data_IF_333639304173
#
_entry.id   IF_333639304173
#
_cell.length_a   1.000
_cell.length_b   1.000
_cell.length_c   1.000
_cell.angle_alpha   90.00
_cell.angle_beta   90.00
_cell.angle_gamma   90.00
#
_symmetry.space_group_name_H-M   'P 1'
#
loop_
_entity.id
_entity.type
_entity.pdbx_description
1 polymer ?
#
# COMPACT_ATOMS: atom_id res chain seq x y z
N UNK A 1 1.06 11.84 21.29
CA UNK A 1 1.52 11.13 19.95
C UNK A 1 2.27 11.77 19.18
N UNK A 2 3.97 11.12 18.84
CA UNK A 2 4.70 11.99 18.60
C UNK A 2 4.69 11.93 16.98
N UNK A 3 4.97 13.11 16.31
CA UNK A 3 5.20 13.10 15.20
C UNK A 3 6.11 12.55 14.40
N UNK A 4 6.14 11.55 13.40
CA UNK A 4 6.62 10.38 12.57
C UNK A 4 6.27 10.53 11.13
N UNK A 5 7.38 11.24 10.77
CA UNK A 5 7.49 11.66 9.01
C UNK A 5 8.13 11.42 8.36
N UNK A 6 7.26 10.88 7.57
CA UNK A 6 7.58 10.00 6.30
C UNK A 6 7.61 10.79 5.02
N UNK A 7 9.02 10.88 4.45
CA UNK A 7 9.34 11.00 2.90
C UNK A 7 9.18 10.29 1.94
N UNK A 8 8.56 9.53 1.22
CA UNK A 8 8.24 8.22 0.66
C UNK A 8 9.06 8.47 -0.91
N UNK A 9 9.31 9.35 -1.54
CA UNK A 9 10.46 9.33 -2.20
C UNK A 9 11.95 9.33 -2.10
N UNK A 10 12.36 9.61 -0.60
CA UNK A 10 13.95 9.46 -0.28
C UNK A 10 13.44 7.95 1.33
N UNK A 11 14.27 7.18 0.56
CA UNK A 11 13.54 6.09 1.61
C UNK A 11 14.42 6.48 3.30
N UNK A 12 14.34 7.74 3.81
CA UNK A 12 15.15 7.87 4.99
C UNK A 12 13.57 8.30 6.51
N UNK A 13 14.21 7.91 7.19
CA UNK A 13 13.13 7.92 8.09
C UNK A 13 13.62 8.79 9.44
N UNK A 14 12.98 9.69 9.90
CA UNK A 14 13.17 10.77 11.24
C UNK A 14 12.22 10.64 12.03
N UNK A 15 12.90 10.95 13.09
CA UNK A 15 12.08 10.62 14.59
C UNK A 15 12.68 11.80 15.30
N UNK A 16 11.77 12.43 15.56
CA UNK A 16 12.10 13.92 15.99
C UNK A 16 13.24 15.23 15.44
N UNK A 17 12.90 14.67 13.78
CA UNK A 17 14.15 15.56 13.17
C UNK A 17 15.05 14.93 13.00
N UNK A 18 15.31 14.02 13.60
CA UNK A 18 17.55 12.89 13.56
C UNK A 18 16.75 11.79 12.14
N UNK A 19 17.43 11.67 11.90
CA UNK A 19 17.40 10.48 10.86
C UNK A 19 18.25 9.12 11.09
N UNK A 20 17.34 8.31 11.17
CA UNK A 20 17.13 6.61 11.97
C UNK A 20 18.00 5.93 10.84
N UNK A 21 18.31 4.85 10.79
CA UNK A 21 18.77 3.54 10.02
C UNK A 21 17.89 2.81 10.70
N UNK A 22 17.28 2.56 9.22
CA UNK A 22 15.92 1.96 9.61
C UNK A 22 15.32 0.05 10.28
N UNK A 23 16.51 0.13 10.84
CA UNK A 23 16.31 -0.85 12.24
C UNK A 23 16.09 0.03 13.06
N UNK A 24 15.58 0.13 13.82
CA UNK A 24 15.34 0.67 14.92
C UNK A 24 14.05 0.37 15.64
N UNK A 25 14.27 0.20 16.81
CA UNK A 25 13.22 0.08 18.11
C UNK A 25 13.64 0.80 19.56
N UNK A 26 12.21 1.00 19.94
CA UNK A 26 12.12 1.45 21.29
C UNK A 26 10.91 0.77 21.98
N UNK A 27 10.29 1.34 23.07
CA UNK A 27 9.09 0.98 23.89
C UNK A 27 7.85 1.33 22.70
N UNK A 28 7.67 2.48 22.26
CA UNK A 28 6.68 2.53 21.66
C UNK A 28 6.64 2.58 19.95
N UNK A 29 7.73 2.25 19.57
CA UNK A 29 7.43 1.99 18.00
C UNK A 29 8.50 0.83 17.65
N UNK A 30 8.17 0.69 16.53
CA UNK A 30 9.61 -1.02 15.91
C UNK A 30 9.32 -0.61 14.73
N UNK A 31 10.59 0.13 14.25
CA UNK A 31 10.97 0.09 12.42
C UNK A 31 11.92 -0.79 11.55
N UNK A 32 11.44 -1.45 10.54
CA UNK A 32 12.14 -2.67 10.07
C UNK A 32 12.45 -2.46 8.67
N UNK A 33 13.53 -2.32 7.99
CA UNK A 33 13.30 -2.25 6.33
C UNK A 33 14.18 -3.63 5.59
N UNK A 34 13.51 -3.87 4.66
CA UNK A 34 13.86 -5.24 3.91
C UNK A 34 15.02 -4.58 2.72
N UNK A 35 14.70 -3.21 2.79
CA UNK A 35 15.63 -2.42 1.32
C UNK A 35 14.54 -2.19 0.53
N UNK A 36 13.62 -3.28 -0.03
CA UNK A 36 12.37 -3.11 -1.10
C UNK A 36 11.10 -2.25 0.28
N UNK A 37 11.03 -2.56 1.33
CA UNK A 37 9.92 -2.61 2.31
C UNK A 37 10.29 -1.44 3.45
N UNK A 38 9.71 -0.63 4.18
CA UNK A 38 9.61 0.04 5.52
C UNK A 38 8.35 -0.54 6.52
N UNK A 39 8.08 -1.03 7.40
CA UNK A 39 7.78 -2.07 8.09
C UNK A 39 7.70 -0.83 9.86
N UNK A 40 6.52 -0.25 9.91
CA UNK A 40 6.35 0.56 11.05
C UNK A 40 5.28 0.11 12.00
N UNK A 41 5.26 -0.35 13.38
CA UNK A 41 5.08 -0.82 13.96
C UNK A 41 4.19 0.02 15.24
N UNK A 42 3.42 -0.56 15.74
CA UNK A 42 3.19 0.68 17.19
C UNK A 42 2.56 -0.44 18.20
N UNK A 43 3.30 -1.23 19.18
CA UNK A 43 2.91 -2.01 19.50
C UNK A 43 1.22 -1.75 20.62
N UNK A 44 1.72 -0.68 20.93
CA UNK A 44 0.25 -0.29 22.22
C UNK A 44 -1.05 -0.39 21.28
N UNK A 45 -1.13 0.00 20.05
CA UNK A 45 -2.61 -0.12 19.68
C UNK A 45 -2.69 -1.15 18.51
N UNK A 46 -1.68 -2.12 18.37
CA UNK A 46 -1.32 -3.08 17.35
C UNK A 46 -1.50 -2.88 15.75
N UNK A 47 -0.99 -1.14 15.46
CA UNK A 47 -1.04 -0.79 14.18
C UNK A 47 -0.13 -1.30 13.36
N UNK A 48 -0.10 -1.25 12.45
CA UNK A 48 1.21 -1.34 11.39
C UNK A 48 0.72 -0.83 10.29
N UNK A 49 1.84 -0.14 9.75
CA UNK A 49 1.84 0.88 8.97
C UNK A 49 3.39 0.45 7.41
N UNK A 50 3.21 0.04 6.64
CA UNK A 50 4.07 -0.43 5.51
C UNK A 50 4.00 0.83 4.42
N UNK A 51 5.29 0.47 4.12
CA UNK A 51 5.81 1.18 2.63
C UNK A 51 6.47 0.62 2.09
N UNK A 52 5.74 0.44 0.87
CA UNK A 52 6.74 -0.14 -0.19
C UNK A 52 6.56 0.29 -1.63
N UNK A 53 7.70 0.31 -2.66
CA UNK A 53 7.45 1.38 -3.93
C UNK A 53 6.60 2.62 -3.92
N UNK A 54 5.69 2.71 -4.15
CA UNK A 54 5.11 4.02 -4.81
C UNK A 54 3.66 3.72 -3.20
N UNK A 55 3.26 2.65 -2.44
CA UNK A 55 2.46 2.34 -2.30
C UNK A 55 2.72 2.51 -0.66
N UNK A 56 1.57 2.64 0.09
CA UNK A 56 1.23 2.63 1.77
C UNK A 56 -0.12 1.74 2.06
N UNK A 57 0.03 1.26 3.13
CA UNK A 57 -0.66 0.44 3.85
C UNK A 57 -0.97 0.73 5.10
N UNK A 58 -2.10 0.83 5.77
CA UNK A 58 -2.19 0.53 7.33
C UNK A 58 -3.03 -0.10 8.04
N UNK A 59 -2.99 -0.63 8.57
CA UNK A 59 -3.83 -2.31 9.26
C UNK A 59 -3.56 -1.79 10.58
N UNK A 60 -5.21 -1.78 10.93
CA UNK A 60 -5.32 -1.33 12.42
C UNK A 60 -6.55 -2.74 12.79
N UNK A 61 -6.44 -3.53 13.92
CA UNK A 61 -7.29 -4.44 14.53
C UNK A 61 -9.05 -4.10 14.46
N UNK A 62 -10.20 -4.56 14.06
CA UNK A 62 -10.83 -4.16 14.35
C UNK A 62 -11.34 -4.28 15.85
N UNK A 63 -10.75 -5.14 16.43
CA UNK A 63 -10.82 -4.88 18.18
C UNK A 63 -11.00 -3.70 18.76
N UNK A 64 -9.89 -3.05 18.08
CA UNK A 64 -9.47 -1.63 18.85
C UNK A 64 -10.40 -0.28 17.61
N UNK A 65 -10.28 -0.46 16.54
CA UNK A 65 -10.94 0.59 15.92
C UNK A 65 -12.59 0.62 15.08
N UNK A 66 -12.75 -0.11 15.81
CA UNK A 66 -14.22 -0.59 15.35
C UNK A 66 -14.98 0.71 15.29
N UNK A 67 -15.52 1.73 14.48
CA UNK A 67 -16.64 2.92 14.44
C UNK A 67 -15.47 4.01 15.15
N UNK A 68 -14.11 3.67 15.11
CA UNK A 68 -13.34 5.00 16.00
C UNK A 68 -12.22 5.28 14.63
N UNK A 69 -12.63 5.25 13.53
CA UNK A 69 -11.60 5.93 12.65
C UNK A 69 -12.57 6.71 11.53
N UNK A 70 -11.48 7.80 11.09
CA UNK A 70 -11.86 8.70 10.55
C UNK A 70 -10.57 9.40 9.67
N UNK A 71 -10.88 10.03 8.36
CA UNK A 71 -10.10 10.41 7.02
C UNK A 71 -10.90 9.40 5.31
N UNK A 72 -9.84 9.77 5.09
CA UNK A 72 -9.86 9.35 3.37
C UNK A 72 -9.77 7.48 3.55
N UNK A 73 -9.60 6.99 4.31
CA UNK A 73 -9.90 5.64 4.57
C UNK A 73 -11.05 5.26 4.96
N UNK A 74 -11.58 6.32 5.38
CA UNK A 74 -13.56 5.90 5.48
C UNK A 74 -13.56 5.52 7.26
N UNK A 75 -14.46 5.04 7.82
CA UNK A 75 -14.58 4.45 9.40
C UNK A 75 -14.57 2.96 8.86
N UNK A 76 -13.66 2.65 10.20
CA UNK A 76 -13.18 1.43 10.24
C UNK A 76 -15.32 0.18 10.58
N UNK A 77 -16.31 0.24 9.84
CA UNK A 77 -17.52 -0.88 10.18
C UNK A 77 -17.76 -1.48 9.47
N UNK A 78 -17.03 -1.78 8.30
CA UNK A 78 -17.33 -2.87 6.80
C UNK A 78 -18.57 -2.35 6.32
N UNK A 79 -18.63 -1.24 6.05
CA UNK A 79 -19.65 -0.16 5.60
C UNK A 79 -19.08 0.65 4.49
N UNK A 80 -19.30 0.08 3.12
CA UNK A 80 -18.74 0.69 2.46
C UNK A 80 -19.63 1.99 1.99
N UNK A 81 -21.19 1.81 2.09
CA UNK A 81 -21.96 2.94 1.58
C UNK A 81 -21.62 4.26 2.72
N UNK A 82 -20.73 3.98 3.47
CA UNK A 82 -20.20 5.45 4.16
C UNK A 82 -18.70 5.94 4.16
N UNK A 83 -18.01 5.39 3.20
CA UNK A 83 -16.77 5.45 3.20
C UNK A 83 -16.26 6.81 2.93
N UNK A 84 -16.90 7.60 2.26
CA UNK A 84 -17.07 8.85 1.51
C UNK A 84 -17.19 9.69 2.53
N UNK A 85 -16.84 9.74 4.14
CA UNK A 85 -17.80 10.46 5.20
C UNK A 85 -16.61 11.85 5.26
N UNK A 86 -17.18 12.67 5.49
CA UNK A 86 -16.52 14.26 5.65
C UNK A 86 -15.58 14.18 6.83
N UNK A 87 -15.14 15.64 6.96
CA UNK A 87 -14.67 15.69 8.38
C UNK A 87 -15.93 16.26 9.01
N UNK A 88 -16.91 16.49 8.52
CA UNK A 88 -17.87 17.31 9.46
C UNK A 88 -19.15 15.86 9.68
N UNK A 89 -18.75 14.65 9.27
CA UNK A 89 -19.24 13.70 9.33
C UNK A 89 -20.59 13.56 8.52
N UNK A 90 -20.95 14.26 7.27
CA UNK A 90 -21.91 13.69 6.73
C UNK A 90 -20.97 12.89 5.34
N UNK A 91 -22.08 11.98 4.80
CA UNK A 91 -21.99 11.01 3.62
C UNK A 91 -21.75 11.99 1.99
N UNK A 92 -20.73 12.04 1.67
CA UNK A 92 -20.23 12.96 0.08
C UNK A 92 -20.67 11.62 -1.05
N UNK A 93 -21.88 11.95 -2.03
CA UNK A 93 -21.88 11.01 -3.08
C UNK A 93 -20.54 10.92 -3.73
N UNK A 94 -19.93 11.47 -3.73
CA UNK A 94 -18.02 10.97 -4.34
C UNK A 94 -16.85 11.26 -3.48
N UNK A 95 -16.45 10.09 -3.68
CA UNK A 95 -15.19 9.58 -2.31
C UNK A 95 -14.46 10.71 -3.29
N UNK A 96 -13.94 10.69 -4.72
CA UNK A 96 -13.05 12.19 -5.05
C UNK A 96 -13.58 13.85 -4.43
N UNK A 97 -14.17 13.52 -4.29
CA UNK A 97 -15.16 14.79 -3.94
C UNK A 97 -14.87 14.84 -2.22
N UNK A 98 -14.85 14.11 -1.58
CA UNK A 98 -14.42 13.84 0.02
C UNK A 98 -13.12 13.94 0.05
N UNK A 99 -12.48 13.42 -0.35
CA UNK A 99 -10.62 13.64 -0.67
C UNK A 99 -10.13 14.53 -0.42
N UNK A 100 -10.79 15.65 -1.43
CA UNK A 100 -10.39 17.24 -1.19
C UNK A 100 -10.70 17.78 0.14
N UNK A 101 -11.55 17.17 0.68
CA UNK A 101 -12.09 17.88 2.31
C UNK A 101 -11.04 17.52 3.33
N UNK A 102 -10.47 15.89 2.83
CA UNK A 102 -9.49 16.17 4.00
C UNK A 102 -8.21 16.58 4.32
N UNK A 103 -8.00 17.50 3.09
CA UNK A 103 -6.68 18.53 3.31
C UNK A 103 -6.10 18.90 4.82
N UNK A 104 -4.87 18.89 4.85
CA UNK A 104 -4.31 19.68 6.00
C UNK A 104 -3.53 20.97 5.82
N UNK A 105 -4.22 21.58 6.25
CA UNK A 105 -3.14 23.32 5.66
C UNK A 105 -2.15 23.04 5.96
N UNK A 106 -1.19 23.42 5.11
CA UNK A 106 0.23 24.04 5.18
C UNK A 106 0.64 25.06 4.99
N UNK A 107 0.92 26.14 5.40
CA UNK A 107 1.61 27.45 5.10
C UNK A 107 2.77 27.27 3.95
N UNK A 108 3.46 26.23 4.88
CA UNK A 108 4.80 26.19 3.57
C UNK A 108 4.20 25.22 2.41
N UNK A 109 3.33 24.98 2.01
CA UNK A 109 2.80 24.69 0.68
C UNK A 109 1.75 24.96 0.38
N UNK A 110 1.58 26.20 -0.13
CA UNK A 110 0.64 26.58 -0.59
C UNK A 110 -0.01 26.55 -1.82
N UNK A 111 1.22 25.68 -2.69
CA UNK A 111 0.81 24.69 -3.82
C UNK A 111 -0.33 23.90 -3.64
N UNK A 112 -0.89 23.24 -2.31
CA UNK A 112 -1.78 22.16 -1.99
C UNK A 112 -3.03 22.86 -1.95
N UNK A 113 -3.10 24.47 -2.07
CA UNK A 113 -4.44 24.76 -1.70
C UNK A 113 -4.87 25.47 -3.52
N UNK A 114 -4.03 24.94 -3.85
CA UNK A 114 -4.31 25.48 -5.52
C UNK A 114 -5.59 24.29 -6.34
N UNK A 115 -6.54 24.72 -6.23
CA UNK A 115 -7.80 23.46 -6.81
C UNK A 115 -7.07 23.20 -8.20
N UNK A 116 -7.20 21.82 -8.63
CA UNK A 116 -6.76 21.35 -9.54
C UNK A 116 -7.49 21.76 -10.92
N UNK A 117 -7.31 22.28 -12.15
CA UNK A 117 -7.49 22.59 -13.02
C UNK A 117 -8.81 21.63 -13.42
N UNK A 118 -10.05 22.11 -13.56
CA UNK A 118 -11.51 20.95 -13.75
C UNK A 118 -11.34 20.32 -15.37
N UNK A 119 -11.17 19.32 -14.74
CA UNK A 119 -9.91 17.76 -15.93
C UNK A 119 -10.96 18.34 -16.78
N UNK A 120 -10.25 18.33 -18.15
CA UNK A 120 -10.83 18.22 -19.69
C UNK A 120 -10.67 16.50 -19.74
N UNK A 121 -11.88 15.99 -20.57
CA UNK A 121 -12.05 14.48 -20.86
C UNK A 121 -10.99 13.63 -20.88
N UNK A 122 -10.57 12.99 -19.53
CA UNK A 122 -9.18 12.16 -19.68
C UNK A 122 -8.77 11.37 -21.22
N UNK A 123 -7.45 12.19 -21.78
CA UNK A 123 -7.19 12.09 -22.98
C UNK A 123 -7.67 10.04 -23.29
N UNK A 124 -7.89 10.14 -24.49
CA UNK A 124 -7.78 8.97 -24.50
C UNK A 124 -6.79 8.03 -24.41
N UNK A 125 -6.90 6.60 -23.87
CA UNK A 125 -5.34 5.93 -23.41
C UNK A 125 -5.02 5.30 -24.58
N UNK A 126 -3.72 5.56 -24.77
CA UNK A 126 -3.03 5.18 -25.98
C UNK A 126 -2.86 3.39 -25.70
N UNK A 127 -3.45 3.33 -27.41
CA UNK A 127 -3.29 1.66 -27.30
C UNK A 127 -2.21 1.04 -27.20
N UNK A 128 -2.70 -0.22 -26.11
CA UNK A 128 -1.15 -1.06 -25.99
C UNK A 128 -0.27 -0.24 -25.20
N UNK A 129 -0.61 0.73 -24.15
CA UNK A 129 -0.10 1.20 -23.13
C UNK A 129 -0.49 0.16 -21.77
N UNK A 130 -1.58 -0.40 -21.83
CA UNK A 130 -1.87 -0.97 -20.43
C UNK A 130 -1.72 -2.38 -20.59
N UNK A 131 -0.47 -2.97 -21.34
CA UNK A 131 -0.70 -4.95 -21.90
C UNK A 131 0.64 -5.16 -20.30
N UNK A 132 0.75 -4.08 -19.89
CA UNK A 132 1.30 -4.45 -18.37
C UNK A 132 0.02 -5.08 -17.78
N UNK A 133 -1.25 -4.27 -17.90
CA UNK A 133 -2.04 -4.76 -16.50
C UNK A 133 -2.48 -6.08 -17.14
N UNK A 134 -2.27 -6.76 -17.77
CA UNK A 134 -2.91 -7.75 -18.48
C UNK A 134 -2.63 -9.34 -17.51
N UNK A 135 -1.11 -8.78 -16.82
CA UNK A 135 -0.40 -9.95 -16.22
C UNK A 135 -1.46 -9.86 -14.75
N UNK A 136 -2.24 -9.18 -14.80
CA UNK A 136 -3.22 -9.54 -13.33
C UNK A 136 -4.17 -10.82 -14.02
N UNK A 137 -4.36 -10.59 -15.10
CA UNK A 137 -5.62 -11.70 -15.46
C UNK A 137 -5.22 -13.14 -16.47
N UNK A 138 -3.38 -12.81 -15.80
CA UNK A 138 -3.02 -14.09 -16.47
C UNK A 138 -2.98 -14.94 -15.54
N UNK A 139 -2.96 -16.19 -15.94
CA UNK A 139 -2.33 -17.54 -15.09
C UNK A 139 -1.56 -17.68 -14.17
N UNK A 140 -0.51 -16.70 -14.59
CA UNK A 140 0.51 -16.61 -13.49
C UNK A 140 -0.31 -15.99 -11.96
N UNK A 141 -1.36 -15.19 -12.04
CA UNK A 141 -2.45 -15.16 -10.86
C UNK A 141 -3.01 -15.57 -10.31
N UNK A 142 -3.73 -17.36 -11.38
CA UNK A 142 -4.73 -17.71 -10.96
C UNK A 142 -5.04 -18.27 -9.37
N UNK A 143 -4.01 -18.39 -8.50
CA UNK A 143 -4.84 -19.05 -6.64
C UNK A 143 -4.91 -17.96 -6.65
N UNK A 144 -4.68 -16.78 -6.86
CA UNK A 144 -5.19 -15.55 -6.07
C UNK A 144 -6.57 -15.27 -6.43
N UNK A 145 -6.90 -15.23 -8.11
CA UNK A 145 -8.24 -15.24 -8.10
C UNK A 145 -8.94 -15.85 -7.33
N UNK A 146 -8.84 -16.83 -6.63
CA UNK A 146 -10.03 -17.32 -5.96
C UNK A 146 -10.23 -17.20 -5.20
N UNK A 147 -9.11 -15.94 -4.60
CA UNK A 147 -9.15 -15.53 -3.10
C UNK A 147 -9.49 -13.86 -3.17
N UNK A 148 -8.69 -13.54 -3.87
CA UNK A 148 -9.48 -12.11 -4.32
C UNK A 148 -9.72 -11.68 -5.42
N UNK A 149 -10.85 -11.23 -5.89
CA UNK A 149 -11.35 -10.44 -6.87
C UNK A 149 -10.11 -9.42 -8.21
N UNK A 150 -10.18 -10.39 -9.11
CA UNK A 150 -8.54 -9.24 -10.03
C UNK A 150 -9.58 -8.14 -10.67
N UNK A 151 -11.17 -8.24 -11.23
CA UNK A 151 -11.40 -6.92 -11.70
C UNK A 151 -11.17 -5.27 -11.47
N UNK A 152 -11.36 -5.37 -9.99
CA UNK A 152 -10.96 -3.97 -9.42
C UNK A 152 -9.46 -3.68 -9.63
N UNK A 153 -8.54 -4.33 -9.61
CA UNK A 153 -7.13 -4.28 -9.59
C UNK A 153 -6.72 -3.99 -10.92
N UNK A 154 -7.31 -4.88 -12.26
CA UNK A 154 -7.32 -4.55 -13.71
C UNK A 154 -7.70 -2.99 -13.75
N UNK A 155 -8.51 -3.36 -13.80
CA UNK A 155 -9.14 -1.72 -14.15
C UNK A 155 -8.36 -0.28 -13.23
N UNK A 156 -8.14 -0.32 -11.81
CA UNK A 156 -7.49 0.39 -11.16
C UNK A 156 -5.52 0.14 -12.05
N UNK A 157 -5.43 -0.57 -12.62
CA UNK A 157 -3.66 -0.50 -13.68
C UNK A 157 -3.96 0.03 -14.56
N UNK A 158 -5.16 -0.22 -15.35
CA UNK A 158 -5.36 0.59 -16.73
C UNK A 158 -5.93 1.89 -16.11
N UNK A 159 -6.46 2.67 -15.35
CA UNK A 159 -6.35 3.89 -14.97
C UNK A 159 -5.25 4.92 -14.68
N UNK A 160 -4.40 3.89 -13.86
CA UNK A 160 -3.25 4.51 -13.34
C UNK A 160 -2.23 4.45 -14.67
N UNK A 161 -2.02 3.86 -15.47
CA UNK A 161 -1.31 3.69 -16.69
C UNK A 161 -1.70 4.69 -17.47
N UNK A 162 -2.67 4.58 -17.81
CA UNK A 162 -3.12 5.38 -19.19
C UNK A 162 -2.57 7.02 -18.55
N UNK A 163 -3.48 7.04 -17.16
CA UNK A 163 -3.37 8.68 -17.14
C UNK A 163 -1.74 9.67 -16.02
N UNK A 164 -0.88 8.71 -15.85
CA UNK A 164 0.20 9.01 -15.01
C UNK A 164 1.42 8.49 -16.20
N UNK A 165 2.49 9.44 -16.26
CA UNK A 165 3.78 9.43 -17.36
C UNK A 165 4.48 8.33 -16.84
N UNK A 166 4.62 7.65 -16.35
CA UNK A 166 5.54 6.43 -15.69
C UNK A 166 5.35 5.25 -15.71
N UNK A 167 5.83 4.63 -16.92
CA UNK A 167 6.21 3.25 -16.86
C UNK A 167 6.04 2.45 -15.98
N UNK A 168 6.53 3.06 -15.06
CA UNK A 168 6.94 2.11 -13.53
C UNK A 168 5.47 2.37 -12.19
N UNK A 169 4.50 2.14 -12.79
CA UNK A 169 3.10 2.38 -12.01
C UNK A 169 2.60 1.23 -12.83
N UNK A 170 2.63 0.74 -13.79
CA UNK A 170 2.30 -0.82 -13.85
C UNK A 170 2.44 -1.60 -13.40
N UNK A 171 3.92 -1.69 -13.23
CA UNK A 171 4.22 -2.53 -12.00
C UNK A 171 4.01 -2.02 -10.51
N UNK A 172 3.84 -1.33 -9.92
CA UNK A 172 3.18 -0.81 -8.33
C UNK A 172 1.93 -1.43 -8.72
N UNK A 173 1.01 -1.38 -9.61
CA UNK A 173 -0.42 -1.72 -9.63
C UNK A 173 -0.43 -3.41 -9.36
N UNK A 174 0.77 -4.27 -10.28
CA UNK A 174 0.70 -5.60 -10.02
C UNK A 174 1.75 -5.90 -8.81
N UNK A 175 2.58 -5.33 -8.08
CA UNK A 175 3.05 -5.31 -6.68
C UNK A 175 1.81 -4.86 -5.95
N UNK A 176 0.71 -4.22 -6.18
CA UNK A 176 -0.37 -4.26 -5.35
C UNK A 176 -1.71 -5.48 -4.83
N UNK A 177 -1.82 -5.74 -6.19
CA UNK A 177 -2.08 -7.40 -6.31
C UNK A 177 -1.41 -8.16 -5.88
N UNK A 178 -0.54 -8.48 -6.20
CA UNK A 178 0.74 -9.33 -5.50
C UNK A 178 0.55 -9.64 -3.95
N UNK A 179 0.53 -7.99 -3.48
CA UNK A 179 0.76 -7.86 -1.73
C UNK A 179 -0.28 -8.17 -1.88
N UNK A 180 -1.48 -7.94 -2.04
CA UNK A 180 -3.54 -8.51 -1.23
C UNK A 180 -3.34 -10.24 -1.28
N UNK A 181 -2.69 -10.82 -2.49
CA UNK A 181 -2.65 -12.34 -2.55
C UNK A 181 -2.07 -12.72 -1.78
N UNK A 182 -0.78 -12.13 -1.05
CA UNK A 182 0.36 -12.81 -0.40
C UNK A 182 -0.46 -12.30 1.19
N UNK A 183 -1.23 -11.34 1.91
CA UNK A 183 -1.95 -11.04 2.79
C UNK A 183 -3.27 -12.09 2.63
N UNK A 184 -3.39 -12.79 1.63
CA UNK A 184 -4.62 -13.50 1.59
C UNK A 184 -4.00 -15.11 1.86
N UNK A 185 -2.19 -15.35 1.90
CA UNK A 185 -1.48 -16.57 2.37
C UNK A 185 -1.40 -16.87 0.22
N UNK A 186 -1.65 -16.52 -0.42
CA UNK A 186 -1.02 -17.02 -1.58
C UNK A 186 -0.23 -15.83 -2.30
N UNK A 187 1.12 -16.67 -2.49
CA UNK A 187 2.30 -16.36 -2.67
C UNK A 187 2.78 -16.66 -4.78
N UNK A 188 2.62 -15.30 -5.54
CA UNK A 188 2.85 -15.37 -6.66
C UNK A 188 4.71 -14.70 -7.06
N UNK A 189 4.90 -15.12 -7.84
CA UNK A 189 6.26 -14.77 -8.26
C UNK A 189 5.86 -14.44 -10.16
N UNK A 190 5.36 -13.12 -9.47
CA UNK A 190 4.35 -12.59 -11.02
C UNK A 190 5.76 -11.75 -11.80
N UNK A 191 7.18 -10.93 -11.25
CA UNK A 191 7.85 -10.62 -12.12
C UNK A 191 8.41 -11.30 -13.00
N UNK A 192 8.54 -12.74 -13.00
CA UNK A 192 9.12 -13.48 -14.45
C UNK A 192 8.40 -12.94 -15.61
N UNK A 193 6.63 -12.99 -15.54
CA UNK A 193 5.77 -12.24 -16.66
C UNK A 193 5.61 -10.99 -17.11
N UNK A 194 6.78 -10.31 -16.46
CA UNK A 194 6.60 -8.78 -17.27
C UNK A 194 8.28 -8.60 -18.27
N UNK A 195 8.58 -9.50 -18.65
CA UNK A 195 9.45 -9.58 -19.48
C UNK A 195 10.49 -8.53 -19.34
N UNK A 196 10.89 -8.87 -17.91
CA UNK A 196 11.99 -7.38 -17.48
C UNK A 196 11.24 -6.00 -16.94
N UNK A 197 10.00 -5.84 -17.61
CA UNK A 197 9.63 -4.39 -17.57
C UNK A 197 9.72 -3.99 -15.81
N UNK A 198 9.33 -5.12 -14.55
CA UNK A 198 9.30 -5.10 -13.48
C UNK A 198 10.16 -5.88 -12.95
N UNK A 199 11.24 -5.53 -13.27
CA UNK A 199 12.79 -6.46 -12.79
C UNK A 199 13.25 -5.69 -11.91
N UNK A 200 13.10 -6.51 -10.45
CA UNK A 200 14.13 -5.74 -9.24
C UNK A 200 15.68 -5.92 -8.84
N UNK A 201 16.55 -5.12 -9.32
CA UNK A 201 17.89 -5.53 -9.14
C UNK A 201 18.77 -5.44 -7.34
N UNK A 202 18.22 -6.98 -7.32
CA UNK A 202 19.41 -6.92 -6.21
C UNK A 202 20.93 -6.59 -5.66
N UNK A 203 21.22 -5.88 -4.62
CA UNK A 203 22.87 -6.33 -4.47
C UNK A 203 23.40 -7.66 -5.16
N UNK A 204 25.11 -7.95 -5.57
CA UNK A 204 25.33 -9.26 -5.98
C UNK A 204 25.17 -10.33 -4.93
N UNK A 205 24.93 -9.90 -3.56
CA UNK A 205 24.73 -10.70 -3.08
C UNK A 205 23.50 -11.62 -2.14
N UNK A 206 22.57 -10.58 -3.08
CA UNK A 206 21.04 -11.01 -2.81
C UNK A 206 20.30 -11.51 -3.83
N UNK A 207 19.04 -12.36 -3.87
CA UNK A 207 18.37 -12.55 -4.75
C UNK A 207 17.07 -12.14 -4.33
N UNK A 208 16.28 -11.49 -5.45
CA UNK A 208 14.83 -11.66 -4.93
C UNK A 208 14.18 -12.70 -4.48
N UNK A 209 13.67 -12.96 -3.89
CA UNK A 209 12.47 -13.71 -3.72
C UNK A 209 10.95 -13.28 -3.05
N UNK A 210 9.62 -13.78 -4.34
CA UNK A 210 8.36 -13.70 -3.99
C UNK A 210 8.07 -13.48 -2.55
N UNK A 211 8.19 -14.18 -1.97
CA UNK A 211 8.26 -14.57 -0.66
C UNK A 211 9.15 -15.41 0.19
N UNK A 212 9.62 -14.62 1.42
CA UNK A 212 10.45 -14.84 2.19
C UNK A 212 10.10 -14.85 3.72
N UNK A 213 10.86 -15.31 4.44
CA UNK A 213 10.41 -15.61 5.90
C UNK A 213 10.73 -13.93 6.55
N UNK A 214 9.58 -13.19 7.26
CA UNK A 214 9.93 -12.28 7.87
C UNK A 214 10.87 -11.86 8.64
N UNK A 215 11.75 -13.02 9.51
CA UNK A 215 12.94 -13.12 9.91
C UNK A 215 14.21 -14.16 8.92
N UNK A 216 14.87 -12.96 8.92
CA UNK A 216 16.15 -13.41 7.68
C UNK A 216 17.29 -13.23 9.08
N UNK A 217 17.98 -14.69 9.43
CA UNK A 217 19.28 -15.01 10.03
C UNK A 217 19.98 -14.10 9.67
N UNK A 218 21.02 -13.25 10.40
CA UNK A 218 22.17 -12.37 10.17
C UNK A 218 23.37 -12.53 11.19
N UNK A 219 24.36 -12.59 10.59
CA UNK A 219 25.56 -13.14 11.59
C UNK A 219 25.84 -12.51 12.73
N UNK A 220 24.97 -11.83 13.07
CA UNK A 220 24.63 -11.68 14.80
C UNK A 220 23.88 -13.06 15.21
N UNK A 221 24.78 -13.91 16.17
CA UNK A 221 23.92 -14.70 16.91
C UNK A 221 23.18 -14.60 18.05
N UNK A 222 23.18 -12.86 18.34
CA UNK A 222 21.94 -12.29 19.51
C UNK A 222 21.21 -11.95 19.30
N UNK A 223 20.80 -12.25 18.07
CA UNK A 223 19.34 -11.75 17.63
C UNK A 223 18.58 -12.86 17.64
N UNK A 224 17.65 -13.21 18.71
CA UNK A 224 16.78 -14.60 18.76
C UNK A 224 16.30 -14.80 17.74
N UNK A 225 16.50 -15.86 17.10
CA UNK A 225 15.55 -16.74 16.26
C UNK A 225 15.03 -17.56 17.49
N UNK A 226 14.16 -17.00 18.05
CA UNK A 226 12.96 -17.79 18.64
C UNK A 226 11.64 -18.75 17.69
N UNK A 227 11.98 -19.45 17.98
CA UNK A 227 11.12 -20.69 17.51
C UNK A 227 9.69 -20.57 18.03
N UNK A 228 8.94 -20.89 17.69
CA UNK A 228 7.03 -21.08 17.89
C UNK A 228 6.81 -19.66 17.77
N UNK A 229 6.51 -18.71 16.44
CA UNK A 229 5.35 -17.79 16.19
C UNK A 229 4.98 -19.39 14.70
N UNK A 230 3.70 -20.03 15.41
CA UNK A 230 2.94 -20.70 14.13
C UNK A 230 2.86 -19.60 13.07
N UNK A 231 2.43 -20.05 12.11
CA UNK A 231 2.32 -19.56 10.49
C UNK A 231 1.22 -18.18 11.55
N UNK A 232 1.30 -16.87 11.43
CA UNK A 232 -0.01 -16.20 11.21
C UNK A 232 -0.82 -16.81 10.72
N UNK A 233 -1.68 -17.47 10.89
CA UNK A 233 -3.27 -17.75 10.12
C UNK A 233 -3.74 -16.06 10.17
N UNK A 234 -3.28 -15.11 8.81
CA UNK A 234 -4.32 -14.52 8.99
C UNK A 234 -5.25 -15.05 9.21
N UNK A 235 -6.30 -14.38 9.64
CA UNK A 235 -7.90 -14.17 9.72
C UNK A 235 -8.28 -13.82 8.86
N UNK A 236 -9.43 -14.92 7.74
CA UNK A 236 -9.24 -14.17 6.34
C UNK A 236 -10.95 -13.63 6.38
N UNK A 237 -10.56 -12.21 7.19
CA UNK A 237 -11.83 -11.17 7.48
C UNK A 237 -11.28 -10.05 7.41
N UNK A 238 -9.83 -9.70 7.29
CA UNK A 238 -9.43 -8.24 7.04
C UNK A 238 -9.71 -7.97 5.58
N UNK A 239 -10.93 -7.25 5.81
CA UNK A 239 -11.31 -6.71 4.20
C UNK A 239 -10.33 -5.64 4.41
N UNK A 240 -9.75 -5.20 3.52
CA UNK A 240 -8.69 -4.06 3.00
C UNK A 240 -10.16 -3.31 2.42
N UNK A 241 -10.35 -2.19 2.55
CA UNK A 241 -11.26 -1.27 1.10
C UNK A 241 -9.43 -0.93 0.73
N UNK A 242 -9.86 -1.36 -0.82
CA UNK A 242 -8.87 -1.05 -1.68
C UNK A 242 -9.32 0.72 -1.96
N UNK A 243 -8.47 1.53 -2.00
CA UNK A 243 -9.05 3.29 -2.65
C UNK A 243 -9.08 3.12 -3.87
N UNK A 244 -10.80 2.29 -4.26
CA UNK A 244 -10.72 2.06 -5.51
C UNK A 244 -11.13 4.03 -5.82
N UNK A 245 -10.43 4.21 -6.68
CA UNK A 245 -10.98 5.40 -7.72
C UNK A 245 -12.03 5.14 -8.34
N UNK A 246 -13.08 5.63 -7.94
CA UNK A 246 -14.84 4.85 -9.13
C UNK A 246 -14.46 6.11 -10.00
N UNK A 247 -14.15 5.86 -10.82
CA UNK A 247 -14.47 6.64 -12.32
C UNK A 247 -16.09 6.05 -12.58
N UNK A 248 -17.12 6.93 -12.33
CA UNK A 248 -18.09 7.34 -12.66
C UNK A 248 -18.23 7.80 -14.13
N UNK A 249 -18.64 7.44 -14.93
CA UNK A 249 -19.41 7.96 -16.23
C UNK A 249 -19.60 9.42 -16.39
#
# INVERSE_FOLDING_TARGET
MRYVMFFLIIRKVYINGNQIFPTFSNEDLIITSTGVELLLKIPAIKATVMFKSLMFSVTLPHSLFYNNTEGQCGTCDNNRKNDCRLPNGQIDPSCPGMAHEWKIPDDKKPYCEQQPPTTPTPPTCPSGKTDICDVILSPVFQQCHDVIPAQPFFEACKFDVCHMPNISIGCSSLEAYAGRCAAAGVCINWRNSTNGRCELRCPKTKVYKACGSSIQPTCNSRYPSHSHLNPISFSSHSHFIPISFSSHS
#
